data_IF_686818703076
#
_entry.id   IF_686818703076
#
_cell.length_a   1.000
_cell.length_b   1.000
_cell.length_c   1.000
_cell.angle_alpha   90.00
_cell.angle_beta   90.00
_cell.angle_gamma   90.00
#
_symmetry.space_group_name_H-M   'P 1'
#
loop_
_entity.id
_entity.type
_entity.pdbx_description
1 polymer ?
#
# COMPACT_ATOMS: atom_id res chain seq x y z
N UNK A 1 -49.59 21.67 -20.89
CA UNK A 1 -48.74 22.08 -19.96
C UNK A 1 -47.50 20.78 -19.85
N UNK A 2 -46.24 20.77 -19.89
CA UNK A 2 -45.46 19.68 -20.18
C UNK A 2 -44.59 19.67 -18.90
N UNK A 3 -44.70 18.53 -17.82
CA UNK A 3 -43.36 18.97 -16.73
C UNK A 3 -42.56 17.47 -17.55
N UNK A 4 -41.15 18.30 -17.76
CA UNK A 4 -40.18 17.11 -18.05
C UNK A 4 -39.47 16.86 -16.80
N UNK A 5 -39.59 15.74 -16.10
CA UNK A 5 -38.93 15.27 -14.91
C UNK A 5 -37.38 14.76 -15.50
N UNK A 6 -36.57 16.13 -15.29
CA UNK A 6 -35.10 15.46 -14.94
C UNK A 6 -34.68 14.52 -14.01
N UNK A 7 -34.55 13.59 -14.18
CA UNK A 7 -34.01 12.57 -13.34
C UNK A 7 -32.52 12.94 -13.41
N UNK A 8 -32.02 13.55 -12.41
CA UNK A 8 -30.62 13.71 -11.97
C UNK A 8 -30.28 12.64 -11.08
N UNK A 9 -29.97 11.61 -11.73
CA UNK A 9 -28.96 10.27 -10.80
C UNK A 9 -27.92 10.48 -10.62
N UNK A 10 -27.91 11.00 -9.31
CA UNK A 10 -26.64 11.03 -8.74
C UNK A 10 -25.59 10.34 -8.77
N UNK A 11 -24.45 10.25 -9.33
CA UNK A 11 -23.42 9.99 -9.82
C UNK A 11 -22.96 9.05 -8.57
N UNK A 12 -22.90 7.98 -7.68
CA UNK A 12 -22.31 7.48 -6.55
C UNK A 12 -20.77 7.51 -7.09
N UNK A 13 -20.52 8.11 -6.63
CA UNK A 13 -18.82 8.09 -6.68
C UNK A 13 -17.85 6.87 -5.71
N UNK A 14 -18.12 6.08 -5.94
CA UNK A 14 -17.45 5.31 -5.09
C UNK A 14 -15.98 6.08 -4.94
N UNK A 15 -16.07 6.30 -3.73
CA UNK A 15 -14.70 6.91 -2.95
C UNK A 15 -13.74 5.66 -2.52
N UNK A 16 -13.45 4.87 -3.94
CA UNK A 16 -12.67 3.57 -3.18
C UNK A 16 -11.22 4.10 -1.99
N UNK A 17 -12.14 3.81 -0.77
CA UNK A 17 -10.67 4.31 0.07
C UNK A 17 -9.95 3.29 0.48
N UNK A 18 -8.82 3.26 -0.52
CA UNK A 18 -8.01 2.42 -0.30
C UNK A 18 -7.24 2.64 1.24
N UNK A 19 -7.66 1.70 1.43
CA UNK A 19 -7.34 1.57 2.84
C UNK A 19 -5.75 1.12 3.21
N UNK A 20 -5.01 1.69 3.31
CA UNK A 20 -3.46 1.68 3.15
C UNK A 20 -2.92 1.19 4.15
N UNK A 21 -2.18 -0.37 3.94
CA UNK A 21 -1.95 -1.21 5.01
C UNK A 21 -0.28 -0.92 5.83
N UNK A 22 0.10 -0.26 6.96
CA UNK A 22 1.03 0.28 7.56
C UNK A 22 1.48 -1.17 7.87
N UNK A 23 0.49 -1.74 8.94
CA UNK A 23 1.01 -2.28 10.12
C UNK A 23 0.71 -4.14 9.71
N UNK A 24 2.14 -4.90 9.48
CA UNK A 24 1.75 -6.26 9.16
C UNK A 24 1.91 -7.07 11.05
N UNK A 25 0.79 -8.49 11.30
CA UNK A 25 0.59 -8.79 12.46
C UNK A 25 0.79 -10.23 11.38
N UNK A 26 2.10 -10.85 12.10
CA UNK A 26 2.11 -11.97 12.36
C UNK A 26 1.48 -13.04 13.71
N UNK A 27 0.45 -14.04 12.98
CA UNK A 27 0.21 -14.97 14.52
C UNK A 27 0.16 -16.20 14.08
N UNK A 28 0.46 -17.27 15.10
CA UNK A 28 0.54 -18.86 15.09
C UNK A 28 -0.20 -19.89 16.02
N UNK A 29 -0.64 -20.63 15.55
CA UNK A 29 -0.82 -21.59 16.57
C UNK A 29 -0.27 -22.92 16.90
N UNK A 30 -0.69 -23.73 18.36
CA UNK A 30 -0.03 -24.75 18.44
C UNK A 30 -0.30 -25.66 17.75
N UNK A 31 -1.05 -26.02 16.02
CA UNK A 31 -1.02 -26.89 15.38
C UNK A 31 0.07 -26.60 14.09
N UNK A 32 0.60 -25.73 14.45
CA UNK A 32 2.11 -25.09 13.46
C UNK A 32 1.14 -24.49 12.01
N UNK A 33 0.22 -23.96 12.41
CA UNK A 33 -0.50 -22.67 11.41
C UNK A 33 0.23 -21.51 11.56
N UNK A 34 0.54 -20.68 10.60
CA UNK A 34 0.93 -19.36 10.80
C UNK A 34 -0.19 -18.42 9.55
N UNK A 35 -0.25 -17.46 9.70
CA UNK A 35 -1.16 -16.23 9.26
C UNK A 35 0.06 -15.05 9.07
N UNK A 36 -0.27 -13.96 8.05
CA UNK A 36 0.18 -12.64 8.08
C UNK A 36 -0.81 -12.20 7.45
N UNK A 37 -1.28 -10.57 8.09
CA UNK A 37 -2.24 -9.78 7.83
C UNK A 37 -2.06 -8.54 8.25
N UNK A 38 -2.38 -7.46 7.09
CA UNK A 38 -1.94 -5.99 7.03
C UNK A 38 -2.79 -5.24 7.18
N UNK A 39 -2.51 -3.57 7.61
CA UNK A 39 -4.03 -2.89 7.99
C UNK A 39 -2.67 -1.90 7.91
N UNK A 40 -4.19 -0.61 7.99
CA UNK A 40 -3.42 0.48 8.23
C UNK A 40 -3.25 1.18 9.28
N UNK A 41 -4.06 0.15 10.51
CA UNK A 41 -3.63 0.63 11.92
C UNK A 41 -2.85 -0.68 12.53
N UNK A 42 -2.46 -0.52 13.43
CA UNK A 42 -2.11 -1.45 14.99
C UNK A 42 -2.81 -2.64 15.11
N UNK A 43 -3.77 -1.88 15.89
CA UNK A 43 -5.50 -2.77 16.09
C UNK A 43 -6.24 -3.61 15.06
N UNK A 44 -6.04 -2.88 13.47
CA UNK A 44 -6.69 -3.27 12.40
C UNK A 44 -5.78 -4.80 12.34
N UNK A 45 -4.71 -4.73 12.09
CA UNK A 45 -3.97 -6.19 11.74
C UNK A 45 -4.04 -6.87 12.70
N UNK A 46 -4.01 -6.58 14.17
CA UNK A 46 -4.00 -7.18 15.32
C UNK A 46 -5.65 -8.31 15.40
N UNK A 47 -6.39 -7.03 15.00
CA UNK A 47 -7.85 -7.84 15.09
C UNK A 47 -8.18 -9.20 13.98
N UNK A 48 -7.72 -8.69 12.67
CA UNK A 48 -7.17 -9.71 11.62
C UNK A 48 -6.65 -10.92 11.85
N UNK A 49 -5.15 -10.68 12.74
CA UNK A 49 -4.86 -12.17 12.64
C UNK A 49 -5.07 -12.90 14.07
N UNK A 50 -5.59 -11.90 15.18
CA UNK A 50 -6.07 -12.88 16.54
C UNK A 50 -7.44 -13.74 16.37
N UNK A 51 -8.29 -12.92 14.94
CA UNK A 51 -9.59 -13.29 15.04
C UNK A 51 -9.70 -14.57 13.86
N UNK A 52 -8.53 -14.47 13.12
CA UNK A 52 -8.44 -16.13 12.17
C UNK A 52 -7.72 -17.36 13.40
N UNK A 53 -6.69 -16.56 14.28
CA UNK A 53 -6.61 -17.67 14.91
C UNK A 53 -6.68 -18.22 16.23
N UNK A 54 -7.50 -17.21 16.55
CA UNK A 54 -8.87 -17.92 17.51
C UNK A 54 -9.98 -18.92 16.22
N UNK A 55 -9.94 -18.93 15.24
CA UNK A 55 -10.96 -19.38 14.87
C UNK A 55 -10.51 -20.99 14.70
N UNK A 56 -9.14 -21.19 14.65
CA UNK A 56 -8.45 -22.32 14.20
C UNK A 56 -7.72 -22.60 14.55
N UNK A 57 -7.05 -22.20 16.14
CA UNK A 57 -6.72 -23.03 17.43
C UNK A 57 -7.21 -23.61 18.37
N UNK A 58 -6.84 -24.81 18.84
CA UNK A 58 -7.33 -25.96 19.51
C UNK A 58 -7.08 -25.18 21.25
N UNK A 59 -6.49 -24.00 21.16
CA UNK A 59 -6.46 -23.24 22.28
C UNK A 59 -6.19 -21.59 22.00
N UNK A 60 -7.38 -20.88 21.83
CA UNK A 60 -7.70 -19.21 21.66
C UNK A 60 -6.21 -18.78 22.88
N UNK A 61 -6.04 -19.22 23.88
CA UNK A 61 -5.21 -18.63 24.95
C UNK A 61 -3.45 -18.25 24.08
N UNK A 62 -3.32 -19.32 23.33
CA UNK A 62 -2.23 -18.91 22.74
C UNK A 62 -1.68 -18.04 21.27
N UNK A 63 -2.68 -17.65 20.74
CA UNK A 63 -3.11 -16.48 19.93
C UNK A 63 -3.00 -15.07 20.12
N UNK A 64 -1.17 -14.93 19.89
CA UNK A 64 -0.73 -13.57 20.25
C UNK A 64 0.30 -13.47 19.28
N UNK A 65 -0.81 -12.14 18.20
CA UNK A 65 0.02 -11.69 17.42
C UNK A 65 1.18 -10.96 17.42
N UNK A 66 1.93 -10.75 16.74
CA UNK A 66 3.50 -9.72 16.52
C UNK A 66 3.09 -8.86 15.61
N UNK A 67 2.86 -8.06 16.16
CA UNK A 67 2.94 -6.44 14.91
C UNK A 67 3.89 -5.80 14.61
N UNK A 68 4.47 -5.79 13.61
CA UNK A 68 5.47 -4.62 12.98
C UNK A 68 5.03 -3.63 12.26
N UNK A 69 5.19 -2.55 12.31
CA UNK A 69 4.73 -1.15 11.73
C UNK A 69 5.93 -1.52 10.20
N UNK A 70 6.01 -1.44 9.54
CA UNK A 70 6.58 -1.25 8.65
C UNK A 70 7.75 -0.05 8.29
N UNK A 71 6.68 1.06 8.70
CA UNK A 71 7.65 2.15 9.01
C UNK A 71 7.88 3.12 7.94
N UNK A 72 6.39 2.71 7.24
CA UNK A 72 5.56 3.83 6.13
C UNK A 72 4.15 3.96 6.76
N UNK A 73 3.86 5.11 7.30
CA UNK A 73 2.91 5.56 7.76
C UNK A 73 1.94 6.41 6.47
N UNK A 74 0.66 5.21 6.00
CA UNK A 74 0.16 5.49 4.50
C UNK A 74 1.19 4.52 3.67
N UNK A 75 0.25 4.23 2.22
CA UNK A 75 0.78 3.58 1.66
C UNK A 75 2.24 4.50 0.84
N UNK A 76 3.38 3.06 0.49
CA UNK A 76 4.38 3.56 -0.22
C UNK A 76 3.93 4.38 -1.10
N UNK A 77 4.80 5.47 -1.62
CA UNK A 77 4.81 5.36 -3.18
C UNK A 77 6.15 4.64 -3.94
N UNK A 78 5.44 4.63 -4.98
CA UNK A 78 6.07 3.68 -6.38
C UNK A 78 6.65 4.52 -7.32
N UNK A 79 7.86 5.46 -7.72
CA UNK A 79 8.10 6.03 -8.85
C UNK A 79 8.91 4.68 -9.80
N UNK A 80 8.43 5.18 -10.91
CA UNK A 80 9.21 4.97 -11.83
C UNK A 80 9.96 5.68 -13.39
N UNK A 81 11.26 5.42 -14.09
CA UNK A 81 11.70 6.31 -14.52
C UNK A 81 12.71 5.90 -15.11
N UNK A 82 12.85 6.11 -16.77
CA UNK A 82 13.62 5.63 -17.76
C UNK A 82 14.19 7.19 -18.53
N UNK A 83 15.80 6.60 -19.13
CA UNK A 83 16.07 7.59 -20.30
C UNK A 83 16.23 7.05 -21.28
N UNK A 84 16.87 7.77 -22.45
CA UNK A 84 16.90 7.64 -23.72
C UNK A 84 17.92 6.80 -23.94
N UNK A 85 18.61 6.12 -23.02
CA UNK A 85 19.74 5.18 -23.59
C UNK A 85 18.58 3.60 -23.39
N UNK A 86 17.35 3.60 -22.71
CA UNK A 86 16.80 2.75 -22.54
C UNK A 86 16.76 1.85 -20.93
N UNK A 87 17.65 2.84 -20.24
CA UNK A 87 17.78 2.04 -18.96
C UNK A 87 16.41 2.70 -18.39
N UNK A 88 16.53 1.99 -17.17
CA UNK A 88 14.97 1.88 -16.13
C UNK A 88 15.07 1.83 -14.62
N UNK A 89 14.70 2.65 -13.98
CA UNK A 89 14.50 2.58 -12.22
C UNK A 89 13.06 2.40 -11.91
N UNK A 90 13.44 1.89 -10.65
CA UNK A 90 11.99 2.01 -9.91
C UNK A 90 12.43 2.00 -8.45
N UNK A 91 11.89 2.82 -7.88
CA UNK A 91 11.79 2.88 -6.61
C UNK A 91 10.66 3.04 -5.57
N UNK A 92 10.51 2.52 -4.29
CA UNK A 92 9.84 2.92 -2.87
C UNK A 92 9.95 3.81 -1.76
N UNK A 93 9.37 4.40 -1.61
CA UNK A 93 9.49 4.86 -0.46
C UNK A 93 8.43 5.36 0.36
N UNK A 94 8.28 6.21 1.53
CA UNK A 94 7.27 6.62 1.90
C UNK A 94 6.22 8.04 1.49
N UNK A 95 6.96 8.75 1.10
CA UNK A 95 6.10 9.82 0.09
C UNK A 95 6.56 9.41 -1.29
N UNK A 96 5.64 10.49 -2.16
CA UNK A 96 6.07 10.75 -3.19
C UNK A 96 6.96 11.74 -3.34
N UNK A 97 7.68 12.63 -2.71
CA UNK A 97 8.79 13.38 -2.63
C UNK A 97 9.84 12.37 -3.10
N UNK A 98 9.77 11.63 -1.60
CA UNK A 98 10.89 10.41 -1.48
C UNK A 98 11.27 9.71 -3.01
N UNK A 99 10.47 9.12 -2.98
CA UNK A 99 10.30 8.19 -4.22
C UNK A 99 10.32 8.99 -5.72
N UNK A 100 9.98 10.17 -6.10
CA UNK A 100 10.30 10.58 -7.23
C UNK A 100 11.74 11.16 -6.97
N UNK A 101 12.56 11.65 -5.34
CA UNK A 101 13.54 12.15 -5.58
C UNK A 101 14.76 10.86 -5.76
N UNK A 102 14.57 9.91 -5.85
CA UNK A 102 15.30 9.08 -5.71
C UNK A 102 15.32 8.49 -7.23
N UNK A 103 14.10 7.97 -7.67
CA UNK A 103 13.94 8.13 -9.61
C UNK A 103 14.66 9.25 -9.96
N UNK A 104 14.26 10.30 -9.87
CA UNK A 104 14.95 11.10 -11.14
C UNK A 104 16.67 11.18 -10.52
N UNK A 105 16.86 11.27 -9.00
CA UNK A 105 18.55 10.85 -9.21
C UNK A 105 19.31 9.84 -9.70
N UNK A 106 18.71 8.66 -9.94
CA UNK A 106 18.97 7.75 -10.65
C UNK A 106 19.20 8.09 -12.03
N UNK A 107 18.25 8.49 -12.81
CA UNK A 107 18.15 9.18 -13.67
C UNK A 107 19.03 9.77 -14.30
N UNK A 108 18.83 11.07 -13.81
CA UNK A 108 20.13 11.78 -13.95
C UNK A 108 21.80 11.70 -13.88
N UNK A 109 21.79 10.86 -12.80
CA UNK A 109 23.37 10.31 -12.91
C UNK A 109 23.71 9.38 -14.02
N UNK A 110 22.96 9.08 -14.68
CA UNK A 110 22.90 7.46 -15.99
C UNK A 110 22.55 8.10 -17.28
N UNK A 111 21.69 9.29 -16.97
CA UNK A 111 21.24 9.36 -18.95
C UNK A 111 21.99 10.69 -19.26
N UNK A 112 22.21 10.66 -20.85
CA UNK A 112 22.91 11.33 -21.60
C UNK A 112 22.26 12.51 -21.59
N UNK A 113 21.06 12.65 -21.25
CA UNK A 113 20.16 13.74 -21.15
C UNK A 113 19.07 14.03 -20.38
N UNK A 114 19.57 14.21 -18.93
CA UNK A 114 18.88 15.04 -17.23
C UNK A 114 17.90 15.33 -17.76
N UNK A 115 17.23 16.25 -18.85
CA UNK A 115 16.02 16.95 -18.91
C UNK A 115 15.11 16.23 -19.15
N UNK A 116 15.10 14.57 -19.76
CA UNK A 116 14.64 13.45 -19.49
C UNK A 116 14.21 12.76 -18.68
N UNK A 117 14.74 13.51 -17.68
CA UNK A 117 14.55 12.42 -16.43
C UNK A 117 13.07 12.88 -15.56
N UNK A 118 11.86 11.95 -16.10
CA UNK A 118 10.44 12.63 -15.71
C UNK A 118 9.75 11.33 -15.08
N UNK A 119 9.89 10.78 -13.70
CA UNK A 119 9.38 10.07 -13.23
C UNK A 119 8.32 9.78 -12.81
N UNK A 120 7.30 8.51 -13.43
CA UNK A 120 5.82 8.52 -12.92
C UNK A 120 5.63 7.83 -11.48
N UNK A 121 5.17 8.86 -10.73
CA UNK A 121 4.91 8.12 -9.42
C UNK A 121 3.24 7.88 -9.12
N UNK A 122 2.82 6.49 -8.41
CA UNK A 122 1.88 6.22 -8.27
C UNK A 122 2.08 5.55 -6.78
N UNK A 123 0.72 5.84 -5.90
CA UNK A 123 0.60 5.66 -4.26
C UNK A 123 0.32 3.96 -4.90
N UNK A 124 1.16 3.15 -3.96
CA UNK A 124 0.85 1.15 -3.61
C UNK A 124 0.33 1.44 -2.47
#
# INVERSE_FOLDING_TARGET
MKIKTIALFAACSMISAAAFANWTCFVANQRGEHWSFSAPTQEGAQAMAKNVCDANSINPNNCNPTCADNGVAGGRWHCVVSNLKGDHWSYFAPTQEQANNLAKSACDANSINPNNCNPSCVPE
#
